data_IF_734662777843
#
_entry.id   IF_734662777843
#
_cell.length_a   1.000
_cell.length_b   1.000
_cell.length_c   1.000
_cell.angle_alpha   90.00
_cell.angle_beta   90.00
_cell.angle_gamma   90.00
#
_symmetry.space_group_name_H-M   'P 1'
#
loop_
_entity.id
_entity.type
_entity.pdbx_description
1 polymer ?
#
# COMPACT_ATOMS: atom_id res chain seq x y z
N UNK A 1 -39.01 -86.85 -40.05
CA UNK A 1 -39.84 -86.03 -39.62
C UNK A 1 -40.56 -85.29 -39.56
N UNK A 2 -41.74 -84.99 -40.13
CA UNK A 2 -42.43 -83.62 -40.37
C UNK A 2 -43.21 -82.77 -39.23
N UNK A 3 -43.65 -81.61 -39.02
CA UNK A 3 -44.06 -80.87 -39.76
C UNK A 3 -45.12 -80.12 -38.69
N UNK A 4 -45.42 -78.33 -38.79
CA UNK A 4 -46.67 -77.99 -38.56
C UNK A 4 -47.34 -78.31 -37.17
N UNK A 5 -48.03 -77.10 -36.30
CA UNK A 5 -48.95 -76.15 -37.06
C UNK A 5 -49.05 -75.18 -35.62
N UNK A 6 -50.04 -73.98 -35.98
CA UNK A 6 -49.84 -72.34 -35.46
C UNK A 6 -51.31 -71.97 -34.38
N UNK A 7 -51.01 -70.82 -33.31
CA UNK A 7 -52.49 -70.26 -32.91
C UNK A 7 -52.25 -68.83 -32.78
N UNK A 8 -52.99 -68.14 -33.31
CA UNK A 8 -53.24 -66.64 -33.32
C UNK A 8 -52.97 -65.60 -32.24
N UNK A 9 -52.96 -64.70 -32.72
CA UNK A 9 -53.36 -63.73 -31.42
C UNK A 9 -52.32 -62.12 -31.22
N UNK A 10 -53.19 -60.88 -31.74
CA UNK A 10 -53.90 -59.50 -31.70
C UNK A 10 -52.33 -58.65 -31.59
N UNK A 11 -52.48 -57.62 -32.33
CA UNK A 11 -51.78 -56.32 -32.09
C UNK A 11 -52.61 -55.68 -31.07
N UNK A 12 -51.53 -54.89 -29.80
CA UNK A 12 -51.28 -54.29 -28.67
C UNK A 12 -51.18 -52.86 -29.32
N UNK A 13 -51.72 -51.91 -29.26
CA UNK A 13 -51.39 -50.57 -29.35
C UNK A 13 -50.58 -50.25 -27.96
N UNK A 14 -49.24 -49.38 -28.44
CA UNK A 14 -49.11 -48.70 -27.41
C UNK A 14 -49.57 -47.39 -27.29
N UNK A 15 -49.69 -47.26 -26.07
CA UNK A 15 -49.72 -45.74 -25.15
C UNK A 15 -48.19 -45.38 -24.62
N UNK A 16 -47.62 -44.53 -25.32
CA UNK A 16 -46.46 -43.77 -25.08
C UNK A 16 -47.21 -42.37 -24.11
N UNK A 17 -46.77 -43.13 -22.97
CA UNK A 17 -46.66 -41.65 -21.72
C UNK A 17 -45.66 -40.85 -21.85
N UNK A 18 -45.53 -39.87 -22.35
CA UNK A 18 -44.42 -39.02 -22.21
C UNK A 18 -44.48 -38.21 -20.82
N UNK A 19 -43.66 -38.90 -19.61
CA UNK A 19 -43.32 -38.22 -18.70
C UNK A 19 -42.31 -36.76 -19.17
N UNK A 20 -42.93 -36.16 -18.99
CA UNK A 20 -42.31 -34.75 -19.41
C UNK A 20 -41.28 -34.21 -18.26
N UNK A 21 -39.86 -34.89 -17.96
CA UNK A 21 -39.20 -34.37 -17.12
C UNK A 21 -38.94 -33.61 -16.91
N UNK A 22 -39.05 -32.49 -16.43
CA UNK A 22 -39.35 -31.07 -16.01
C UNK A 22 -37.22 -31.13 -15.01
N UNK A 23 -36.19 -30.79 -15.81
CA UNK A 23 -35.39 -30.74 -14.97
C UNK A 23 -35.93 -29.17 -14.22
N UNK A 24 -35.71 -29.57 -12.87
CA UNK A 24 -35.09 -28.31 -12.45
C UNK A 24 -34.43 -27.07 -13.09
N UNK A 25 -35.20 -26.03 -13.75
CA UNK A 25 -33.91 -25.18 -13.80
C UNK A 25 -33.40 -24.49 -12.47
N UNK A 26 -31.80 -24.69 -12.75
CA UNK A 26 -31.37 -24.33 -11.34
C UNK A 26 -31.32 -22.99 -11.59
N UNK A 27 -32.22 -22.48 -10.63
CA UNK A 27 -32.27 -21.05 -10.70
C UNK A 27 -31.14 -20.52 -10.18
N UNK A 28 -30.34 -19.68 -10.75
CA UNK A 28 -28.86 -19.47 -10.58
C UNK A 28 -29.24 -18.50 -9.41
N UNK A 29 -28.16 -18.63 -8.28
CA UNK A 29 -28.74 -17.97 -6.81
C UNK A 29 -29.02 -16.50 -6.76
N UNK A 30 -29.80 -16.14 -6.01
CA UNK A 30 -29.97 -14.97 -5.94
C UNK A 30 -29.22 -13.78 -5.50
N UNK A 31 -28.93 -12.83 -6.31
CA UNK A 31 -27.50 -11.69 -6.20
C UNK A 31 -28.35 -11.03 -4.00
N UNK A 32 -27.28 -10.49 -3.44
CA UNK A 32 -27.28 -10.21 -2.26
C UNK A 32 -27.78 -8.13 -2.47
N UNK A 33 -26.96 -7.95 -3.34
CA UNK A 33 -27.47 -6.45 -4.07
C UNK A 33 -27.46 -6.17 -5.21
N UNK A 34 -28.38 -5.59 -5.52
CA UNK A 34 -28.41 -5.31 -7.19
C UNK A 34 -28.36 -3.31 -7.24
N UNK A 35 -27.78 -2.63 -7.89
CA UNK A 35 -27.68 -1.41 -8.32
C UNK A 35 -28.07 -1.43 -9.66
N UNK A 36 -29.64 -0.81 -10.07
CA UNK A 36 -30.13 -0.21 -10.93
C UNK A 36 -30.03 1.12 -11.38
N UNK A 37 -30.45 1.72 -12.75
CA UNK A 37 -30.30 2.99 -12.85
C UNK A 37 -29.25 4.03 -12.80
N UNK A 38 -27.92 3.73 -12.86
CA UNK A 38 -26.91 4.07 -12.61
C UNK A 38 -26.08 3.82 -14.24
N UNK A 39 -24.73 5.04 -13.91
CA UNK A 39 -23.71 4.42 -14.81
C UNK A 39 -22.43 3.90 -14.70
N UNK A 40 -22.36 2.68 -14.47
CA UNK A 40 -21.54 2.08 -13.98
C UNK A 40 -20.74 2.03 -14.89
N UNK A 41 -18.93 2.34 -15.02
CA UNK A 41 -17.69 2.28 -15.36
C UNK A 41 -17.19 1.06 -15.05
N UNK A 42 -17.18 -0.15 -16.15
CA UNK A 42 -16.61 -1.47 -16.03
C UNK A 42 -14.96 -1.55 -15.62
N UNK A 43 -14.19 -0.43 -16.49
CA UNK A 43 -13.18 -0.35 -17.17
C UNK A 43 -12.83 -1.68 -17.89
N UNK A 44 -13.45 -2.47 -18.34
CA UNK A 44 -13.49 -3.25 -19.53
C UNK A 44 -12.77 -2.68 -21.01
N UNK A 45 -11.86 -3.86 -21.64
CA UNK A 45 -11.10 -2.96 -22.55
C UNK A 45 -11.70 -2.09 -23.92
N UNK A 46 -13.69 -1.81 -23.91
CA UNK A 46 -13.85 -1.12 -24.19
C UNK A 46 -14.89 0.00 -23.51
N UNK A 47 -13.96 0.37 -22.46
CA UNK A 47 -14.88 0.71 -20.75
C UNK A 47 -16.50 1.13 -21.45
N UNK A 48 -17.02 -0.17 -21.40
CA UNK A 48 -18.27 -0.10 -21.39
C UNK A 48 -18.80 0.80 -20.35
N UNK A 49 -20.06 1.18 -20.60
CA UNK A 49 -21.02 1.94 -19.58
C UNK A 49 -22.98 1.61 -19.34
N UNK A 50 -22.34 0.45 -18.07
CA UNK A 50 -24.00 -0.47 -18.28
C UNK A 50 -24.75 0.48 -17.09
N UNK A 51 -25.92 -0.45 -16.68
CA UNK A 51 -26.90 0.65 -16.06
C UNK A 51 -26.92 0.05 -14.73
N UNK A 52 -26.83 -1.34 -14.48
CA UNK A 52 -27.02 -2.31 -13.80
C UNK A 52 -25.83 -2.90 -13.18
N UNK A 53 -25.87 -3.40 -12.16
CA UNK A 53 -24.65 -4.22 -11.51
C UNK A 53 -25.44 -5.11 -10.37
N UNK A 54 -25.04 -6.38 -10.06
CA UNK A 54 -25.69 -7.56 -9.19
C UNK A 54 -24.19 -8.10 -8.90
N UNK A 55 -24.39 -7.91 -6.91
CA UNK A 55 -23.05 -8.33 -6.26
C UNK A 55 -24.27 -10.08 -5.38
N UNK A 56 -23.02 -10.67 -5.32
CA UNK A 56 -23.26 -11.97 -4.29
C UNK A 56 -22.13 -12.14 -3.52
N UNK A 57 -21.86 -12.01 -2.26
CA UNK A 57 -20.82 -11.28 -1.10
C UNK A 57 -20.09 -10.76 -1.72
N UNK A 58 -18.52 -11.45 -1.98
CA UNK A 58 -17.48 -10.47 -2.66
C UNK A 58 -17.18 -10.03 -4.14
N UNK A 59 -18.26 -10.95 -4.91
CA UNK A 59 -18.04 -10.78 -6.46
C UNK A 59 -19.27 -10.41 -6.89
N UNK A 60 -18.94 -9.53 -7.87
CA UNK A 60 -19.78 -9.25 -9.19
C UNK A 60 -20.44 -10.58 -9.87
N UNK A 61 -21.81 -10.76 -10.12
CA UNK A 61 -21.85 -11.58 -10.68
C UNK A 61 -22.75 -11.31 -12.01
N UNK A 62 -23.07 -10.34 -12.23
CA UNK A 62 -23.63 -9.42 -13.21
C UNK A 62 -23.04 -8.27 -13.52
N UNK A 63 -23.15 -7.42 -14.59
CA UNK A 63 -23.14 -6.21 -14.99
C UNK A 63 -24.00 -6.38 -16.57
N UNK A 64 -24.83 -4.87 -16.78
CA UNK A 64 -25.50 -4.76 -17.99
C UNK A 64 -26.58 -4.29 -17.85
N UNK A 65 -27.42 -4.34 -18.91
CA UNK A 65 -29.27 -3.59 -18.42
C UNK A 65 -29.84 -3.30 -17.39
N UNK A 66 -30.15 -3.09 -16.60
CA UNK A 66 -31.21 -2.85 -15.95
C UNK A 66 -32.32 -4.31 -15.81
N UNK A 67 -32.75 -4.41 -16.74
CA UNK A 67 -33.71 -5.62 -16.52
C UNK A 67 -32.63 -7.28 -16.58
N UNK A 68 -31.69 -7.69 -17.17
CA UNK A 68 -31.35 -8.37 -17.10
C UNK A 68 -30.33 -8.81 -15.89
N UNK A 69 -29.94 -7.37 -14.79
CA UNK A 69 -29.12 -7.55 -13.16
C UNK A 69 -30.31 -8.25 -12.48
N UNK A 70 -31.84 -7.54 -12.96
CA UNK A 70 -32.94 -7.87 -12.45
C UNK A 70 -33.61 -9.32 -12.24
N UNK A 71 -33.38 -9.86 -12.95
CA UNK A 71 -33.46 -11.24 -13.38
C UNK A 71 -32.81 -12.15 -12.03
N UNK A 72 -31.44 -11.70 -11.58
CA UNK A 72 -31.01 -11.88 -10.25
C UNK A 72 -31.99 -12.00 -8.82
N UNK A 73 -33.03 -11.22 -8.95
CA UNK A 73 -33.51 -10.73 -7.96
C UNK A 73 -33.94 -11.94 -7.28
N UNK A 74 -34.21 -12.00 -5.62
CA UNK A 74 -34.82 -12.89 -5.11
C UNK A 74 -35.55 -12.01 -3.46
N UNK A 75 -35.68 -13.06 -2.58
CA UNK A 75 -36.76 -12.42 -1.98
C UNK A 75 -36.01 -11.81 -0.63
N UNK A 76 -34.74 -12.00 -0.91
CA UNK A 76 -33.21 -11.41 0.70
C UNK A 76 -32.91 -10.00 -0.59
N UNK A 77 -32.93 -9.84 -1.95
CA UNK A 77 -31.73 -9.14 -2.49
C UNK A 77 -32.15 -7.66 -1.76
N UNK A 78 -31.02 -7.08 -1.90
CA UNK A 78 -30.86 -5.95 -1.67
C UNK A 78 -31.12 -4.67 -3.07
N UNK A 79 -32.07 -3.92 -3.21
CA UNK A 79 -32.22 -3.14 -4.35
C UNK A 79 -32.28 -1.84 -4.20
N UNK A 80 -30.94 -1.43 -4.87
CA UNK A 80 -31.03 0.37 -5.25
C UNK A 80 -30.64 0.94 -5.93
N UNK A 81 -31.25 1.64 -6.47
CA UNK A 81 -31.83 3.13 -7.72
C UNK A 81 -30.68 4.07 -7.38
N UNK A 82 -29.78 3.95 -8.42
CA UNK A 82 -28.52 4.84 -8.53
C UNK A 82 -29.27 6.11 -8.77
N UNK A 83 -30.37 6.41 -9.11
CA UNK A 83 -30.83 7.62 -9.47
C UNK A 83 -29.96 8.01 -10.58
N UNK A 84 -29.03 7.85 -11.47
CA UNK A 84 -28.64 8.01 -12.40
C UNK A 84 -26.65 8.42 -12.10
N UNK A 85 -26.52 8.04 -10.80
CA UNK A 85 -25.63 8.29 -10.48
C UNK A 85 -24.12 7.51 -10.75
N UNK A 86 -22.91 7.86 -10.86
CA UNK A 86 -22.08 6.85 -11.16
C UNK A 86 -21.29 5.74 -10.62
N UNK A 87 -21.35 4.91 -10.66
CA UNK A 87 -20.24 4.18 -9.76
C UNK A 87 -19.08 3.60 -10.72
N UNK A 88 -17.90 4.06 -10.25
CA UNK A 88 -16.99 3.56 -10.44
C UNK A 88 -15.69 2.25 -9.87
N UNK A 89 -14.92 1.49 -10.40
CA UNK A 89 -14.28 0.68 -9.28
C UNK A 89 -13.47 1.66 -8.33
N UNK A 90 -13.95 0.87 -6.99
CA UNK A 90 -13.08 1.26 -6.13
C UNK A 90 -10.92 1.83 -6.55
N UNK A 91 -10.65 2.60 -5.65
CA UNK A 91 -9.45 3.50 -6.22
C UNK A 91 -8.37 2.33 -5.67
N UNK A 92 -7.17 1.89 -6.41
CA UNK A 92 -6.17 0.97 -5.89
C UNK A 92 -5.07 2.11 -6.10
N UNK A 93 -4.37 2.04 -4.45
CA UNK A 93 -2.95 2.57 -4.90
C UNK A 93 -1.98 2.02 -5.10
N UNK A 94 -1.19 2.01 -6.23
CA UNK A 94 -0.25 1.49 -6.49
C UNK A 94 1.34 1.29 -5.87
N UNK A 95 1.58 2.05 -5.28
CA UNK A 95 2.49 2.18 -4.66
C UNK A 95 2.27 3.04 -3.31
N UNK A 96 2.60 2.32 -1.94
CA UNK A 96 2.52 3.65 -0.52
C UNK A 96 3.44 2.57 0.51
N UNK A 97 3.42 3.51 1.52
CA UNK A 97 3.77 3.35 2.42
C UNK A 97 2.67 3.39 3.71
N UNK A 98 1.61 2.66 3.18
CA UNK A 98 0.64 2.71 4.53
C UNK A 98 0.39 2.08 5.80
N UNK A 99 1.16 1.16 5.73
CA UNK A 99 1.67 0.02 6.51
C UNK A 99 2.13 0.83 7.62
N UNK A 100 3.12 2.06 7.28
CA UNK A 100 3.96 2.75 8.51
C UNK A 100 2.96 3.52 8.62
N UNK A 101 2.19 4.00 8.00
CA UNK A 101 1.51 5.58 8.47
C UNK A 101 0.54 5.63 9.51
N UNK A 102 0.12 4.35 10.04
CA UNK A 102 -0.64 4.63 11.59
C UNK A 102 0.05 3.89 12.46
N UNK A 103 1.47 4.30 12.83
CA UNK A 103 2.46 4.10 13.72
C UNK A 103 1.86 5.20 14.96
N UNK A 104 1.29 6.27 14.12
CA UNK A 104 1.11 7.50 15.31
C UNK A 104 -0.35 7.79 14.72
N UNK A 105 -0.98 8.63 15.76
CA UNK A 105 -2.48 9.16 14.91
C UNK A 105 -1.46 10.58 14.93
N UNK A 106 -1.05 10.55 13.72
CA UNK A 106 -0.32 11.87 12.90
C UNK A 106 -1.41 13.28 13.32
N UNK A 107 -0.51 14.58 13.62
CA UNK A 107 -1.29 15.93 13.20
C UNK A 107 -1.07 15.88 11.82
N UNK A 108 -1.85 16.20 11.07
CA UNK A 108 -1.71 16.34 9.57
C UNK A 108 -1.53 18.11 9.14
N UNK A 109 -0.51 18.14 8.55
CA UNK A 109 -0.46 19.52 8.02
C UNK A 109 -0.51 19.66 6.33
N UNK A 110 -1.00 18.81 5.86
CA UNK A 110 -1.26 18.38 3.98
C UNK A 110 -1.86 19.59 3.39
N UNK A 111 -1.79 20.29 2.60
CA UNK A 111 -2.38 21.38 2.23
C UNK A 111 -3.07 22.44 2.81
N UNK A 112 -1.95 22.67 4.42
CA UNK A 112 -2.30 23.72 5.12
C UNK A 112 -0.93 24.97 4.41
N UNK A 113 -1.67 25.75 3.67
CA UNK A 113 -0.88 27.04 3.08
C UNK A 113 -0.55 28.07 4.26
N UNK A 114 -0.81 28.39 5.36
CA UNK A 114 -0.80 29.00 6.62
C UNK A 114 -0.16 28.96 7.88
N UNK A 115 1.21 29.06 8.13
CA UNK A 115 2.02 28.91 8.94
C UNK A 115 1.17 29.30 10.37
N UNK A 116 0.06 30.29 10.33
CA UNK A 116 -0.45 30.86 11.08
C UNK A 116 -1.55 29.73 11.88
N UNK A 117 -2.26 29.38 10.37
CA UNK A 117 -3.12 27.86 10.78
C UNK A 117 -2.68 26.71 10.99
N UNK A 118 -1.41 26.45 10.89
CA UNK A 118 -0.74 25.37 11.28
C UNK A 118 -0.42 25.46 12.54
N UNK A 119 -0.32 26.49 12.98
CA UNK A 119 0.13 27.02 15.16
C UNK A 119 -1.58 26.84 15.59
N UNK A 120 -2.50 27.16 14.87
CA UNK A 120 -3.43 27.05 15.53
C UNK A 120 -4.17 25.53 15.73
N UNK A 121 -3.90 24.59 14.94
CA UNK A 121 -4.23 23.63 14.47
C UNK A 121 -2.87 22.70 15.79
N UNK A 122 -1.73 23.21 15.82
CA UNK A 122 -1.20 22.54 16.52
C UNK A 122 -1.56 22.71 17.99
N UNK A 123 -2.07 24.12 18.39
CA UNK A 123 -2.37 24.81 19.64
C UNK A 123 -3.64 24.06 20.02
N UNK A 124 -4.36 23.56 19.23
CA UNK A 124 -6.01 22.43 18.88
C UNK A 124 -5.38 21.40 19.77
N UNK A 125 -4.60 20.78 19.17
CA UNK A 125 -3.87 19.21 19.35
C UNK A 125 -3.49 19.22 20.90
N UNK A 126 -2.33 20.45 20.63
CA UNK A 126 -1.61 20.14 22.21
C UNK A 126 -2.73 20.71 23.46
N UNK A 127 -3.67 20.90 23.51
CA UNK A 127 -4.89 21.06 24.27
C UNK A 127 -5.83 20.17 24.36
N UNK A 128 -5.70 19.36 23.42
CA UNK A 128 -6.78 18.12 23.81
C UNK A 128 -5.71 16.67 24.41
N UNK A 129 -4.67 16.85 24.13
CA UNK A 129 -3.57 15.91 24.05
C UNK A 129 -3.17 15.52 25.74
N UNK A 130 -3.48 14.50 25.82
CA UNK A 130 -3.17 13.91 27.25
C UNK A 130 -1.45 13.86 27.88
N UNK A 131 -1.74 14.20 29.02
CA UNK A 131 0.40 14.87 29.57
C UNK A 131 0.95 14.32 29.00
N UNK A 132 2.26 14.17 28.48
CA UNK A 132 3.18 13.55 28.15
C UNK A 132 3.01 12.60 26.66
N UNK A 133 1.92 12.56 26.11
CA UNK A 133 1.58 12.35 24.63
C UNK A 133 2.53 13.05 23.83
N UNK A 134 3.09 12.35 22.83
CA UNK A 134 3.93 12.75 21.64
C UNK A 134 2.81 13.58 20.27
N UNK A 135 3.18 14.11 20.52
CA UNK A 135 2.53 14.82 18.72
C UNK A 135 3.58 15.21 17.95
N UNK A 136 2.87 14.03 16.89
CA UNK A 136 3.42 13.98 15.66
C UNK A 136 3.10 14.22 14.46
N UNK A 137 4.11 14.68 13.40
CA UNK A 137 3.66 15.23 12.02
C UNK A 137 4.74 14.50 11.37
N UNK A 138 4.74 13.29 10.23
CA UNK A 138 6.41 12.68 9.76
C UNK A 138 6.02 13.16 8.00
N UNK A 139 6.36 13.81 8.23
CA UNK A 139 5.88 14.57 6.67
C UNK A 139 4.78 15.66 5.77
N UNK A 140 4.40 15.04 4.41
CA UNK A 140 3.35 16.38 4.19
C UNK A 140 3.15 17.55 4.22
N UNK A 141 4.26 17.98 4.68
CA UNK A 141 4.58 19.24 4.54
C UNK A 141 5.97 19.72 4.35
N UNK A 142 6.07 20.97 3.29
CA UNK A 142 7.49 21.56 3.70
C UNK A 142 6.91 23.12 4.00
N UNK A 143 7.92 23.79 4.68
CA UNK A 143 7.90 25.78 4.89
C UNK A 143 7.62 26.30 3.30
N UNK A 144 7.48 25.92 2.43
CA UNK A 144 7.58 26.41 0.99
C UNK A 144 6.12 26.35 1.32
N UNK A 145 5.05 25.67 1.47
CA UNK A 145 3.90 25.76 1.07
C UNK A 145 3.28 27.14 2.23
N UNK A 146 3.87 27.61 3.38
CA UNK A 146 3.46 28.80 3.62
C UNK A 146 3.70 30.20 2.71
N UNK A 147 2.28 30.89 2.71
CA UNK A 147 2.32 32.04 1.70
C UNK A 147 2.65 32.84 2.55
N UNK A 148 2.33 33.10 4.02
CA UNK A 148 2.60 33.98 4.88
C UNK A 148 3.78 34.26 5.71
N UNK A 149 4.12 33.27 6.15
CA UNK A 149 5.72 33.28 6.65
C UNK A 149 6.09 31.78 6.84
N UNK A 150 7.56 31.65 6.15
CA UNK A 150 7.97 30.21 5.73
C UNK A 150 9.44 30.37 7.03
N UNK A 151 9.21 30.79 8.10
CA UNK A 151 10.66 30.17 9.54
C UNK A 151 10.57 28.45 9.97
N UNK A 152 9.75 28.16 9.48
CA UNK A 152 9.54 26.47 9.93
C UNK A 152 8.44 27.07 11.42
N UNK A 153 9.25 26.54 12.32
CA UNK A 153 8.75 25.87 13.80
C UNK A 153 9.78 26.14 14.74
N UNK A 154 10.28 27.31 15.52
CA UNK A 154 11.18 27.49 15.96
C UNK A 154 11.06 26.97 17.89
N UNK A 155 11.47 26.47 18.61
CA UNK A 155 11.82 25.98 19.28
C UNK A 155 11.18 26.24 20.93
N UNK A 156 11.58 27.70 20.99
CA UNK A 156 10.58 28.73 22.05
C UNK A 156 9.29 28.80 21.80
N UNK A 157 8.71 28.58 20.45
CA UNK A 157 7.19 29.28 19.78
C UNK A 157 6.75 27.63 20.09
N UNK A 158 7.19 26.18 20.24
CA UNK A 158 6.71 25.10 19.74
C UNK A 158 6.97 24.54 21.77
N UNK A 159 7.68 24.92 22.26
CA UNK A 159 7.65 25.04 23.66
C UNK A 159 6.62 25.80 25.21
N UNK A 160 6.11 27.00 23.98
CA UNK A 160 5.10 28.22 24.54
C UNK A 160 4.18 27.19 24.59
N UNK A 161 4.01 26.68 22.88
CA UNK A 161 2.05 26.18 22.56
C UNK A 161 2.23 24.62 23.23
N UNK A 162 3.10 23.77 23.58
CA UNK A 162 3.14 22.53 23.89
C UNK A 162 4.35 22.15 25.19
N UNK A 163 4.58 22.99 26.54
CA UNK A 163 5.34 23.28 27.48
C UNK A 163 5.52 21.25 27.91
N UNK A 164 4.46 20.68 27.77
CA UNK A 164 4.06 19.58 28.48
C UNK A 164 4.59 17.81 27.98
N UNK A 165 3.88 18.63 26.41
CA UNK A 165 3.86 17.34 25.62
C UNK A 165 4.89 17.47 24.51
N UNK A 166 5.78 16.15 24.14
CA UNK A 166 6.74 16.31 23.03
C UNK A 166 6.31 16.37 21.66
N UNK A 167 6.63 17.55 21.14
CA UNK A 167 6.10 17.71 19.82
C UNK A 167 7.54 17.15 18.74
N UNK A 168 7.11 16.50 17.37
CA UNK A 168 7.69 16.17 16.52
C UNK A 168 7.26 16.72 15.58
N UNK A 169 7.98 18.07 14.69
CA UNK A 169 7.12 18.41 13.32
C UNK A 169 8.04 18.19 12.02
N UNK A 170 7.92 16.81 11.37
CA UNK A 170 8.92 17.03 10.23
C UNK A 170 8.32 17.45 9.08
N UNK A 171 9.41 18.11 8.21
CA UNK A 171 9.55 18.97 7.05
C UNK A 171 9.77 17.73 6.03
N UNK A 172 9.52 16.69 5.16
CA UNK A 172 9.61 16.64 4.19
C UNK A 172 10.72 15.25 4.59
N UNK A 173 11.80 15.12 3.61
CA UNK A 173 12.77 14.06 4.55
C UNK A 173 13.75 15.12 4.48
N UNK A 174 13.65 16.17 4.56
CA UNK A 174 14.62 17.39 4.65
C UNK A 174 14.97 17.51 6.22
N UNK A 175 14.12 17.89 7.26
CA UNK A 175 14.36 18.13 8.51
C UNK A 175 13.06 17.68 9.79
N UNK A 176 13.66 18.14 10.76
CA UNK A 176 12.56 17.71 11.84
C UNK A 176 12.28 18.81 12.96
N UNK A 177 11.81 19.61 13.46
CA UNK A 177 11.60 20.28 14.51
C UNK A 177 10.85 20.04 15.37
N UNK A 178 11.69 19.90 16.81
CA UNK A 178 11.11 19.49 17.98
C UNK A 178 11.13 20.49 19.26
N UNK A 179 10.38 20.08 20.14
CA UNK A 179 10.55 21.20 21.25
C UNK A 179 11.21 20.75 22.41
N UNK A 180 11.38 21.63 23.67
CA UNK A 180 12.58 20.97 24.56
C UNK A 180 11.67 19.91 25.24
N UNK A 181 10.49 19.29 24.92
CA UNK A 181 10.18 18.02 25.93
C UNK A 181 10.29 16.87 24.87
N UNK A 182 10.40 17.01 23.71
CA UNK A 182 10.48 15.99 22.74
C UNK A 182 12.02 16.02 22.57
N UNK A 183 13.07 16.51 23.05
CA UNK A 183 14.45 16.91 23.04
C UNK A 183 14.79 15.27 24.20
N UNK A 184 14.42 16.49 25.39
CA UNK A 184 14.42 16.02 26.51
C UNK A 184 13.82 14.06 26.36
N UNK A 185 13.10 13.67 26.21
CA UNK A 185 12.44 12.53 26.16
C UNK A 185 12.80 11.51 24.84
N UNK A 186 14.03 12.38 23.77
CA UNK A 186 14.36 11.49 23.23
C UNK A 186 15.54 11.35 23.24
N UNK A 187 16.29 12.14 24.13
CA UNK A 187 17.94 12.08 25.03
C UNK A 187 18.82 12.82 23.89
N UNK A 188 18.14 14.31 23.36
CA UNK A 188 19.14 14.80 22.52
C UNK A 188 19.69 16.06 23.79
N UNK A 189 20.80 16.22 23.81
CA UNK A 189 21.55 16.91 24.44
C UNK A 189 22.67 17.33 23.60
N UNK A 190 23.46 18.47 24.12
CA UNK A 190 24.62 18.83 23.81
C UNK A 190 25.89 17.89 23.56
N UNK A 191 25.82 16.82 23.99
CA UNK A 191 26.77 15.42 23.95
C UNK A 191 26.18 14.81 23.35
N UNK A 192 25.43 14.77 22.62
CA UNK A 192 24.72 14.23 21.54
C UNK A 192 25.27 14.23 19.70
N UNK A 193 26.03 13.02 19.41
CA UNK A 193 26.60 13.27 17.84
C UNK A 193 25.87 13.64 17.06
N UNK A 194 25.76 14.22 15.58
CA UNK A 194 25.26 13.82 14.23
C UNK A 194 25.37 13.03 13.91
N UNK A 195 24.15 12.55 13.78
CA UNK A 195 23.20 11.20 12.92
C UNK A 195 24.13 10.97 11.38
N UNK A 196 24.19 10.16 10.97
CA UNK A 196 24.97 9.47 9.63
C UNK A 196 24.05 10.10 8.80
N UNK A 197 24.28 10.89 8.17
CA UNK A 197 23.71 11.66 7.05
C UNK A 197 22.70 12.50 7.32
N UNK A 198 22.71 13.18 8.36
CA UNK A 198 21.87 14.06 9.27
C UNK A 198 23.18 15.52 10.01
N UNK A 199 22.29 16.40 10.80
CA UNK A 199 23.12 17.01 11.62
C UNK A 199 22.00 17.54 12.96
N UNK A 200 22.72 17.55 14.10
CA UNK A 200 21.92 18.59 15.17
C UNK A 200 22.12 19.90 15.34
N UNK A 201 21.38 20.98 14.98
CA UNK A 201 21.84 22.42 15.32
C UNK A 201 21.62 22.38 16.43
N UNK A 202 23.19 22.97 16.76
CA UNK A 202 23.33 24.01 17.71
C UNK A 202 23.83 24.96 18.09
N UNK A 203 23.26 25.39 18.97
CA UNK A 203 23.36 27.09 19.16
C UNK A 203 24.65 27.60 19.23
N UNK A 204 25.32 28.91 19.79
CA UNK A 204 26.87 29.22 20.83
C UNK A 204 27.00 28.22 21.29
N UNK A 205 26.28 27.94 22.57
CA UNK A 205 26.96 27.10 23.63
C UNK A 205 26.66 25.77 23.21
N UNK A 206 26.78 25.39 22.44
CA UNK A 206 26.35 23.92 21.98
C UNK A 206 25.12 23.14 22.38
N UNK A 207 23.61 24.03 22.79
CA UNK A 207 22.90 23.73 23.17
C UNK A 207 22.23 22.77 22.21
N UNK A 208 21.17 22.27 21.72
CA UNK A 208 20.47 21.93 20.85
C UNK A 208 19.34 22.89 20.12
N UNK A 209 18.74 23.43 19.20
CA UNK A 209 18.13 24.13 18.85
C UNK A 209 16.52 23.84 18.37
N UNK A 210 16.27 22.59 18.95
CA UNK A 210 15.00 22.04 18.09
C UNK A 210 15.16 21.33 16.50
N UNK A 211 16.06 21.67 15.89
CA UNK A 211 16.20 21.29 14.38
C UNK A 211 17.04 20.16 14.11
N UNK A 212 16.82 19.28 13.77
CA UNK A 212 17.55 18.36 12.80
C UNK A 212 17.37 18.16 11.55
N UNK A 213 18.51 18.20 10.44
CA UNK A 213 18.28 17.91 9.19
C UNK A 213 18.74 16.95 8.75
N UNK A 214 18.56 16.48 7.67
CA UNK A 214 19.19 15.71 6.62
C UNK A 214 18.31 14.24 6.85
N UNK A 215 18.07 13.21 5.74
CA UNK A 215 17.34 12.32 5.53
C UNK A 215 17.49 11.45 6.81
N UNK A 216 19.20 11.13 7.39
CA UNK A 216 19.54 10.60 8.26
C UNK A 216 19.30 11.25 9.80
N UNK A 217 19.11 12.45 9.84
CA UNK A 217 18.60 13.21 11.21
C UNK A 217 17.00 12.85 10.95
N UNK A 218 16.42 12.97 10.15
CA UNK A 218 14.55 12.54 10.33
C UNK A 218 14.58 11.11 10.62
N UNK A 219 15.46 10.53 9.70
CA UNK A 219 15.42 8.54 10.89
C UNK A 219 15.44 8.89 12.16
N UNK A 220 16.41 9.35 12.64
CA UNK A 220 17.44 9.40 13.65
C UNK A 220 16.36 9.86 14.67
N UNK A 221 15.66 11.08 14.77
CA UNK A 221 14.41 11.30 15.05
C UNK A 221 13.24 11.06 15.25
N UNK A 222 13.06 10.23 13.90
CA UNK A 222 11.64 9.40 14.38
C UNK A 222 12.02 7.69 14.87
N UNK A 223 13.11 7.58 14.83
CA UNK A 223 13.44 6.23 15.73
C UNK A 223 13.45 6.06 17.20
N UNK A 224 13.61 7.94 17.58
CA UNK A 224 13.20 8.21 18.76
C UNK A 224 11.61 8.43 19.64
N UNK A 225 10.65 8.00 18.66
CA UNK A 225 9.65 8.31 19.03
C UNK A 225 8.96 7.30 19.59
N UNK A 226 8.17 6.65 20.84
CA UNK A 226 7.67 5.55 20.96
C UNK A 226 6.23 5.09 20.57
N UNK A 227 6.88 3.65 19.31
CA UNK A 227 5.71 2.92 18.82
C UNK A 227 4.10 2.80 19.73
N UNK A 228 3.16 3.12 19.54
CA UNK A 228 1.98 2.75 20.56
C UNK A 228 2.41 1.14 21.08
N UNK A 229 1.16 0.55 21.61
CA UNK A 229 0.80 -0.57 22.39
C UNK A 229 -0.11 -1.06 20.82
N UNK A 230 -0.18 -2.41 21.42
CA UNK A 230 -0.88 -2.92 20.12
C UNK A 230 -2.44 -3.10 19.65
N UNK A 231 -2.90 -2.65 20.29
CA UNK A 231 -4.45 -2.40 20.52
C UNK A 231 -4.85 -0.64 20.13
N UNK A 232 -3.99 -0.06 20.69
CA UNK A 232 -3.83 1.84 20.34
C UNK A 232 -3.07 1.49 18.29
N UNK A 233 -2.44 0.63 18.26
CA UNK A 233 -1.84 0.53 16.85
C UNK A 233 -2.79 0.36 16.06
N UNK A 234 -3.75 -1.08 16.36
CA UNK A 234 -4.82 -1.55 15.66
C UNK A 234 -6.12 -0.40 15.52
N UNK A 235 -6.30 0.44 16.56
CA UNK A 235 -7.02 1.77 16.52
C UNK A 235 -6.80 2.45 15.79
N UNK A 236 -5.35 2.92 15.70
CA UNK A 236 -5.19 3.70 14.87
C UNK A 236 -4.89 2.78 13.23
N UNK A 237 -4.84 2.04 13.04
CA UNK A 237 -4.82 1.27 11.36
C UNK A 237 -6.62 1.45 10.91
N UNK A 238 -7.78 1.15 11.73
CA UNK A 238 -8.79 1.44 11.78
C UNK A 238 -9.10 3.02 11.19
N UNK A 239 -8.67 4.01 11.72
CA UNK A 239 -8.97 5.50 11.39
C UNK A 239 -8.26 5.30 10.15
N UNK A 240 -7.11 5.07 9.77
CA UNK A 240 -6.34 5.59 8.95
C UNK A 240 -7.02 4.92 7.77
N UNK A 241 -7.48 3.61 7.73
CA UNK A 241 -8.10 2.53 6.55
C UNK A 241 -9.44 3.22 6.37
N UNK A 242 -10.05 3.82 7.38
CA UNK A 242 -11.68 4.97 7.12
C UNK A 242 -11.12 5.98 6.56
N UNK A 243 -10.39 6.72 6.46
CA UNK A 243 -9.80 7.57 5.96
C UNK A 243 -9.77 7.75 4.68
N UNK A 244 -8.34 6.15 4.05
CA UNK A 244 -8.52 5.68 2.95
C UNK A 244 -10.18 5.63 2.30
N UNK A 245 -10.82 4.62 2.58
CA UNK A 245 -12.04 4.36 2.23
C UNK A 245 -12.85 5.57 2.15
N UNK A 246 -13.16 6.89 2.79
CA UNK A 246 -13.77 8.28 2.23
C UNK A 246 -12.77 8.40 0.89
N UNK A 247 -11.53 8.13 1.00
CA UNK A 247 -11.19 8.60 -0.47
C UNK A 247 -12.15 7.84 -1.68
N UNK A 248 -12.54 6.92 -1.30
CA UNK A 248 -12.61 5.80 -2.41
C UNK A 248 -11.55 4.83 -2.81
N UNK A 249 -9.97 4.60 -2.07
CA UNK A 249 -9.55 3.95 -1.69
C UNK A 249 -10.25 2.79 -1.05
N UNK A 250 -9.78 1.45 -1.80
CA UNK A 250 -10.15 -0.03 -1.39
C UNK A 250 -9.54 -0.93 -1.30
N UNK A 251 -8.17 -0.90 -2.37
CA UNK A 251 -6.98 -1.62 -2.08
C UNK A 251 -5.65 -0.66 -2.39
N UNK A 252 -4.31 -1.30 -1.67
CA UNK A 252 -3.09 -0.53 -1.94
C UNK A 252 -2.13 -1.56 -1.93
N UNK A 253 -1.05 -1.20 -3.19
CA UNK A 253 0.51 -1.94 -2.89
C UNK A 253 1.04 -1.09 -2.11
N UNK A 254 1.82 -2.01 -0.82
CA UNK A 254 2.30 -1.34 0.11
C UNK A 254 4.19 -1.85 -0.35
N UNK A 255 4.74 -0.65 -0.84
CA UNK A 255 6.24 -0.74 -0.96
C UNK A 255 7.52 -1.13 -0.07
N UNK A 256 6.51 -1.21 1.28
CA UNK A 256 7.25 -1.65 2.29
C UNK A 256 8.28 -0.67 3.18
N UNK A 257 9.11 -0.42 3.93
CA UNK A 257 9.65 1.00 4.27
C UNK A 257 10.96 0.11 4.91
N UNK A 258 11.66 1.45 5.28
CA UNK A 258 12.93 1.46 6.40
C UNK A 258 12.01 1.48 7.75
N UNK A 259 12.58 0.64 8.46
CA UNK A 259 12.97 0.43 9.91
C UNK A 259 11.21 -0.47 10.07
N UNK A 260 10.72 -1.33 9.18
CA UNK A 260 9.88 -1.79 9.33
C UNK A 260 10.08 -3.26 10.25
N UNK A 261 8.96 -4.23 10.68
CA UNK A 261 9.07 -5.09 11.54
C UNK A 261 8.05 -5.73 11.30
N UNK A 262 7.52 -7.33 12.13
CA UNK A 262 6.52 -8.18 11.95
C UNK A 262 5.30 -7.07 12.92
N UNK A 263 6.05 -6.43 13.95
CA UNK A 263 5.16 -5.47 14.35
C UNK A 263 3.81 -4.67 13.74
N UNK A 264 4.58 -3.76 12.73
CA UNK A 264 3.72 -3.28 11.77
C UNK A 264 3.17 -3.94 11.12
N UNK A 265 2.97 -4.91 10.70
CA UNK A 265 2.07 -5.96 9.84
C UNK A 265 1.10 -6.62 10.54
N UNK A 266 1.59 -6.95 12.27
CA UNK A 266 0.73 -7.92 12.52
C UNK A 266 -0.55 -6.86 13.53
N UNK A 267 -1.04 -5.54 13.14
CA UNK A 267 -2.00 -4.75 13.34
C UNK A 267 -3.08 -5.00 11.62
N UNK A 268 -2.52 -4.69 11.11
CA UNK A 268 -3.12 -5.44 9.72
C UNK A 268 -3.87 -6.85 9.82
N UNK A 269 -3.03 -7.59 10.23
CA UNK A 269 -3.24 -8.89 10.07
C UNK A 269 -4.02 -9.62 10.96
N UNK A 270 -4.34 -8.91 11.87
CA UNK A 270 -5.13 -9.28 13.31
C UNK A 270 -6.54 -8.37 12.64
N UNK A 271 -6.66 -7.39 11.96
CA UNK A 271 -7.77 -6.77 11.20
C UNK A 271 -8.40 -7.84 10.37
N UNK A 272 -7.22 -8.38 9.75
CA UNK A 272 -7.91 -9.15 8.44
C UNK A 272 -8.31 -10.61 9.04
N UNK A 273 -7.71 -10.89 9.70
CA UNK A 273 -8.02 -12.45 10.26
C UNK A 273 -9.52 -12.43 11.60
N UNK A 274 -9.69 -11.21 12.10
CA UNK A 274 -10.79 -10.51 12.83
C UNK A 274 -12.46 -10.50 11.30
N UNK A 275 -12.01 -10.39 10.19
CA UNK A 275 -12.49 -9.80 9.16
C UNK A 275 -13.13 -8.51 9.46
N UNK A 276 -12.36 -7.53 10.11
CA UNK A 276 -12.36 -6.28 10.33
C UNK A 276 -11.86 -5.38 9.03
N UNK A 277 -10.36 -6.02 8.44
CA UNK A 277 -9.62 -5.06 7.44
C UNK A 277 -11.22 -5.11 6.41
N UNK A 278 -11.08 -3.72 5.82
CA UNK A 278 -12.18 -3.58 5.03
C UNK A 278 -11.48 -2.75 3.49
N UNK A 279 -10.35 -3.21 3.60
CA UNK A 279 -9.79 -2.65 1.95
C UNK A 279 -8.45 -4.02 1.63
N UNK A 280 -8.02 -3.89 0.96
CA UNK A 280 -7.26 -4.72 0.44
C UNK A 280 -5.51 -4.54 0.17
N UNK A 281 -4.74 -5.31 1.03
CA UNK A 281 -3.45 -4.74 1.32
C UNK A 281 -2.25 -5.73 0.64
N UNK A 282 -1.67 -5.64 -0.33
CA UNK A 282 -0.65 -6.16 -0.80
C UNK A 282 0.45 -5.54 -0.59
N UNK A 283 1.52 -6.06 0.24
CA UNK A 283 3.05 -5.65 0.58
C UNK A 283 4.20 -6.42 0.41
N UNK A 284 5.05 -6.04 -0.21
CA UNK A 284 6.66 -6.34 0.01
C UNK A 284 7.80 -6.24 1.13
N UNK A 285 8.79 -7.34 1.42
CA UNK A 285 9.19 -7.34 2.14
C UNK A 285 10.67 -6.28 1.57
N UNK A 286 11.17 -5.21 2.58
CA UNK A 286 12.22 -4.80 2.17
C UNK A 286 13.44 -5.60 2.86
N UNK A 287 14.71 -5.92 2.40
CA UNK A 287 16.09 -5.92 3.03
C UNK A 287 16.46 -5.21 2.31
N UNK A 288 17.42 -4.44 2.76
CA UNK A 288 18.73 -3.83 2.40
C UNK A 288 19.92 -4.36 2.33
N UNK A 289 20.40 -5.23 1.99
CA UNK A 289 22.13 -5.58 2.08
C UNK A 289 22.81 -5.04 1.66
N UNK A 290 24.04 -4.65 1.93
CA UNK A 290 24.88 -3.29 1.68
C UNK A 290 26.39 -4.54 1.26
N UNK A 291 26.18 -5.59 1.49
CA UNK A 291 27.48 -6.88 1.44
C UNK A 291 27.22 -7.83 0.70
N UNK A 292 28.10 -8.53 0.04
CA UNK A 292 27.60 -9.81 -1.00
C UNK A 292 27.13 -11.04 0.04
N UNK A 293 27.66 -11.10 1.60
CA UNK A 293 27.70 -11.67 2.73
C UNK A 293 25.83 -11.75 3.07
N UNK A 294 25.82 -9.96 2.92
CA UNK A 294 24.41 -9.88 3.63
C UNK A 294 22.95 -10.15 2.80
N UNK A 295 23.98 -10.12 1.33
CA UNK A 295 23.17 -10.91 -0.20
C UNK A 295 22.37 -12.35 0.16
N UNK A 296 23.77 -12.96 0.11
CA UNK A 296 23.53 -14.67 0.64
C UNK A 296 22.47 -14.90 1.72
N UNK A 297 22.37 -14.30 3.39
CA UNK A 297 21.52 -14.39 3.73
C UNK A 297 20.13 -14.04 3.37
N UNK A 298 19.86 -12.73 2.62
CA UNK A 298 18.57 -12.37 1.68
C UNK A 298 17.96 -13.43 0.95
N UNK A 299 19.04 -14.15 0.06
CA UNK A 299 18.68 -15.07 -0.49
C UNK A 299 18.23 -16.69 -0.14
N UNK A 300 18.26 -16.72 0.78
CA UNK A 300 18.04 -18.48 1.66
C UNK A 300 16.71 -17.21 2.02
N UNK A 301 16.22 -16.16 2.70
CA UNK A 301 15.21 -15.72 3.25
C UNK A 301 13.82 -15.95 2.20
N UNK A 302 14.35 -15.39 0.75
CA UNK A 302 13.52 -14.99 -0.14
C UNK A 302 12.85 -17.00 -0.88
N UNK A 303 13.74 -17.36 -0.68
CA UNK A 303 13.84 -19.01 -1.15
C UNK A 303 12.16 -19.50 -0.50
N UNK A 304 12.54 -18.85 1.00
CA UNK A 304 10.84 -19.48 2.02
C UNK A 304 10.07 -18.97 1.86
N UNK A 305 10.17 -17.95 0.36
CA UNK A 305 8.73 -17.56 0.50
C UNK A 305 7.78 -17.74 -1.01
N UNK A 306 6.44 -17.50 -1.05
CA UNK A 306 5.74 -17.61 -2.24
C UNK A 306 4.49 -16.28 -1.63
N UNK A 307 4.29 -15.95 -3.25
CA UNK A 307 3.02 -15.44 -3.25
C UNK A 307 1.65 -15.95 -2.63
N UNK A 308 0.33 -15.42 -2.65
CA UNK A 308 -0.81 -15.91 -2.05
C UNK A 308 -1.02 -17.14 -1.07
N UNK A 309 0.15 -17.12 -0.13
CA UNK A 309 -0.25 -17.94 0.90
C UNK A 309 -1.23 -17.51 2.02
N UNK A 310 -1.86 -16.27 2.14
CA UNK A 310 -2.38 -15.84 2.83
C UNK A 310 -3.86 -15.96 2.73
N UNK A 311 -4.54 -14.48 2.85
CA UNK A 311 -5.84 -14.45 2.19
C UNK A 311 -6.04 -12.74 1.48
N UNK A 312 -7.32 -12.96 0.94
CA UNK A 312 -7.17 -12.06 -0.11
C UNK A 312 -7.79 -10.43 0.46
N UNK A 313 -6.83 -9.83 1.28
CA UNK A 313 -7.09 -9.12 1.84
C UNK A 313 -6.29 -8.12 3.05
N UNK A 314 -5.03 -9.19 3.07
CA UNK A 314 -3.74 -8.80 3.83
C UNK A 314 -2.71 -9.62 3.54
N UNK A 315 -1.52 -9.44 2.49
CA UNK A 315 -0.54 -10.20 2.43
C UNK A 315 1.00 -10.15 1.42
N UNK A 316 1.55 -10.84 1.98
CA UNK A 316 3.37 -9.92 1.31
C UNK A 316 3.16 -11.32 0.13
N UNK A 317 3.51 -10.14 -0.98
CA UNK A 317 2.99 -10.73 -2.24
C UNK A 317 4.97 -10.77 -2.79
N UNK A 318 5.28 -10.20 -2.53
CA UNK A 318 7.06 -10.21 -3.01
C UNK A 318 7.96 -8.86 -1.97
N UNK A 319 8.52 -8.76 -2.92
CA UNK A 319 10.34 -7.99 -2.40
C UNK A 319 10.09 -6.55 -2.45
N UNK A 320 10.98 -6.17 -2.18
CA UNK A 320 11.21 -4.73 -2.69
C UNK A 320 10.95 -3.68 -1.82
N UNK A 321 10.66 -2.21 -1.90
CA UNK A 321 11.20 -1.61 -3.20
C UNK A 321 12.76 -1.14 -3.20
N UNK A 322 13.21 -1.46 -2.11
CA UNK A 322 14.63 -1.42 -1.84
C UNK A 322 15.46 -2.50 -1.60
N UNK A 323 16.15 -3.21 -2.66
CA UNK A 323 16.01 -4.73 -2.79
C UNK A 323 17.92 -5.13 -2.56
N UNK A 324 18.95 -3.60 -2.92
CA UNK A 324 20.07 -3.62 -2.67
C UNK A 324 20.21 -2.39 -2.35
N UNK A 325 21.11 -2.14 -1.32
CA UNK A 325 21.49 -0.28 -0.79
C UNK A 325 22.25 0.47 -1.78
N UNK A 326 23.43 -0.19 -2.14
CA UNK A 326 24.40 0.51 -2.67
C UNK A 326 23.93 0.50 -4.18
N UNK A 327 22.57 -0.18 -4.75
CA UNK A 327 21.90 0.51 -5.97
C UNK A 327 20.59 0.68 -5.66
N UNK A 328 20.49 1.59 -4.44
CA UNK A 328 19.18 1.98 -4.59
C UNK A 328 19.49 3.34 -4.37
N UNK A 329 18.65 4.42 -5.54
CA UNK A 329 18.46 5.55 -5.43
C UNK A 329 17.82 6.60 -4.62
N UNK A 330 18.13 7.70 -4.83
CA UNK A 330 17.66 8.57 -4.24
C UNK A 330 18.07 10.08 -4.83
N UNK A 331 16.63 11.19 -5.14
CA UNK A 331 16.57 12.27 -5.75
C UNK A 331 17.30 13.55 -5.03
N UNK A 332 16.91 13.27 -3.98
CA UNK A 332 18.01 13.81 -2.77
C UNK A 332 19.30 14.05 -2.82
N UNK A 333 20.07 12.91 -3.52
CA UNK A 333 21.82 12.58 -3.84
C UNK A 333 21.71 12.21 -5.37
N UNK A 334 21.93 13.31 -6.37
CA UNK A 334 22.22 12.92 -7.50
C UNK A 334 23.61 12.82 -8.55
N UNK A 335 24.46 12.37 -7.31
CA UNK A 335 26.09 11.76 -7.19
C UNK A 335 25.85 10.07 -7.66
N UNK A 336 25.09 9.48 -7.70
CA UNK A 336 24.83 8.26 -7.55
C UNK A 336 25.86 7.45 -9.18
N UNK A 337 26.70 6.51 -8.67
CA UNK A 337 27.34 6.27 -9.88
C UNK A 337 26.91 4.46 -9.92
N UNK A 338 26.59 3.81 -10.94
CA UNK A 338 26.21 2.24 -11.15
C UNK A 338 27.59 1.98 -11.43
N UNK A 339 27.55 0.87 -10.70
CA UNK A 339 28.67 -0.37 -10.63
C UNK A 339 28.53 -1.44 -10.99
N UNK A 340 29.32 -1.88 -11.88
CA UNK A 340 28.73 -3.42 -12.65
C UNK A 340 28.80 -4.58 -11.37
N UNK A 341 29.80 -4.53 -10.05
CA UNK A 341 29.60 -5.43 -9.04
C UNK A 341 28.14 -5.51 -8.61
N UNK A 342 28.06 -4.30 -8.27
CA UNK A 342 26.63 -3.97 -7.47
C UNK A 342 25.27 -4.63 -8.08
N UNK A 343 25.17 -4.40 -9.23
CA UNK A 343 24.26 -4.73 -10.71
C UNK A 343 24.53 -6.52 -10.22
N UNK A 344 25.74 -7.36 -10.13
CA UNK A 344 25.35 -8.37 -10.31
C UNK A 344 24.88 -8.61 -9.01
N UNK A 345 25.22 -8.14 -7.76
CA UNK A 345 24.44 -8.64 -6.72
C UNK A 345 22.65 -8.25 -7.15
N UNK A 346 22.28 -6.94 -7.38
CA UNK A 346 20.90 -6.76 -7.87
C UNK A 346 20.45 -8.04 -8.72
N UNK A 347 21.23 -8.71 -9.67
CA UNK A 347 21.15 -9.59 -10.54
C UNK A 347 20.41 -11.14 -9.67
N UNK A 348 21.36 -10.97 -9.05
CA UNK A 348 21.43 -12.35 -7.85
C UNK A 348 20.08 -12.04 -7.18
N UNK A 349 19.19 -11.55 -6.75
CA UNK A 349 18.46 -11.03 -5.82
C UNK A 349 17.42 -10.86 -6.73
N UNK A 350 17.13 -10.26 -7.89
CA UNK A 350 16.39 -10.62 -8.58
C UNK A 350 16.06 -12.04 -9.35
N UNK A 351 16.72 -12.77 -9.57
CA UNK A 351 16.75 -14.34 -9.85
C UNK A 351 15.87 -15.22 -8.45
N UNK A 352 16.32 -15.02 -7.73
CA UNK A 352 15.69 -15.58 -6.60
C UNK A 352 14.28 -15.46 -6.36
N UNK A 353 14.14 -14.13 -6.72
CA UNK A 353 12.69 -13.51 -6.86
C UNK A 353 11.84 -14.12 -7.65
N UNK A 354 12.60 -14.21 -8.67
CA UNK A 354 11.94 -15.04 -9.90
C UNK A 354 11.42 -16.53 -9.90
N UNK A 355 12.63 -16.95 -9.31
CA UNK A 355 12.37 -18.49 -8.94
C UNK A 355 11.36 -18.96 -7.90
N UNK A 356 11.51 -17.60 -6.84
CA UNK A 356 10.46 -17.80 -6.17
C UNK A 356 8.62 -17.33 -6.83
N UNK A 357 8.91 -17.21 -7.76
CA UNK A 357 7.64 -16.75 -8.07
C UNK A 357 7.15 -15.45 -7.49
N UNK A 358 7.78 -14.51 -7.16
CA UNK A 358 7.47 -13.34 -6.16
C UNK A 358 7.24 -12.22 -7.18
N UNK A 359 6.76 -11.22 -6.51
CA UNK A 359 6.51 -9.87 -7.17
C UNK A 359 7.69 -8.91 -6.57
N UNK A 360 8.43 -8.05 -7.87
CA UNK A 360 8.75 -7.11 -7.52
C UNK A 360 8.78 -5.47 -7.33
N UNK A 361 9.31 -4.90 -6.65
CA UNK A 361 9.38 -3.40 -6.81
C UNK A 361 10.36 -3.22 -6.94
N UNK A 362 11.17 -2.24 -7.48
CA UNK A 362 12.68 -1.37 -7.75
C UNK A 362 12.55 -0.31 -7.72
N UNK A 363 13.13 0.36 -6.71
CA UNK A 363 12.89 1.96 -6.51
C UNK A 363 14.40 2.50 -7.44
N UNK A 364 14.06 2.83 -8.16
CA UNK A 364 14.67 3.62 -9.43
C UNK A 364 14.56 4.56 -10.24
N UNK A 365 14.72 5.68 -10.07
CA UNK A 365 14.31 6.92 -10.04
C UNK A 365 15.47 7.35 -11.35
N UNK A 366 16.57 7.57 -11.19
CA UNK A 366 17.53 8.23 -12.02
C UNK A 366 18.28 7.33 -13.35
N UNK A 367 18.37 7.96 -14.56
CA UNK A 367 18.65 7.43 -15.70
C UNK A 367 19.66 6.46 -15.99
N UNK A 368 20.75 6.34 -15.33
CA UNK A 368 21.55 5.56 -15.45
C UNK A 368 21.33 4.36 -14.48
N UNK A 369 20.70 4.46 -13.45
CA UNK A 369 20.18 3.17 -12.85
C UNK A 369 18.99 2.38 -13.40
N UNK A 370 18.11 3.40 -13.95
CA UNK A 370 17.10 2.65 -14.83
C UNK A 370 17.47 2.06 -16.03
N UNK A 371 18.30 2.54 -16.79
CA UNK A 371 19.68 1.92 -18.12
C UNK A 371 19.98 0.54 -17.26
N UNK A 372 20.47 0.39 -15.97
CA UNK A 372 21.60 -0.81 -15.45
C UNK A 372 20.34 -1.62 -14.91
N UNK A 373 18.91 -1.27 -14.65
CA UNK A 373 18.39 -2.36 -13.74
C UNK A 373 17.39 -2.56 -15.26
N UNK A 374 17.34 -1.82 -16.11
CA UNK A 374 16.52 -2.66 -17.05
C UNK A 374 17.69 -3.03 -18.49
N UNK A 375 19.12 -3.60 -18.56
CA UNK A 375 20.07 -4.39 -18.62
C UNK A 375 19.72 -5.76 -18.05
N UNK A 376 19.86 -5.33 -16.56
CA UNK A 376 20.00 -6.83 -15.69
C UNK A 376 18.69 -7.64 -15.97
N UNK A 377 17.04 -6.82 -16.24
CA UNK A 377 16.18 -7.26 -16.22
C UNK A 377 16.10 -8.05 -17.59
N UNK A 378 17.06 -7.54 -18.90
CA UNK A 378 16.81 -8.88 -19.90
C UNK A 378 18.24 -9.56 -19.83
N UNK A 379 19.30 -9.60 -19.23
CA UNK A 379 19.80 -10.17 -19.18
C UNK A 379 19.70 -11.93 -17.95
N UNK A 380 18.81 -11.57 -17.13
CA UNK A 380 17.51 -12.38 -16.09
C UNK A 380 16.62 -13.01 -16.78
N UNK A 381 15.87 -12.08 -18.40
CA UNK A 381 14.82 -12.89 -18.60
C UNK A 381 15.48 -14.18 -20.18
N UNK A 382 16.92 -14.16 -20.02
CA UNK A 382 17.22 -15.09 -21.39
C UNK A 382 17.12 -16.42 -20.46
N UNK A 383 17.44 -16.42 -19.34
CA UNK A 383 17.79 -17.69 -18.36
C UNK A 383 16.36 -18.26 -17.60
N UNK A 384 15.83 -16.89 -16.98
CA UNK A 384 14.83 -17.32 -16.12
C UNK A 384 13.63 -16.41 -16.75
N UNK A 385 12.49 -16.71 -17.43
CA UNK A 385 11.47 -15.86 -17.92
C UNK A 385 10.61 -15.40 -16.67
N UNK A 386 10.85 -14.18 -16.84
CA UNK A 386 10.06 -12.95 -16.23
C UNK A 386 8.78 -12.65 -16.51
N UNK A 387 8.30 -13.06 -17.41
CA UNK A 387 6.88 -12.56 -18.10
C UNK A 387 5.80 -13.07 -17.17
N UNK A 388 5.00 -12.42 -16.44
CA UNK A 388 4.12 -12.61 -15.86
C UNK A 388 4.22 -12.21 -14.55
N UNK A 389 5.82 -12.10 -13.92
CA UNK A 389 5.80 -11.81 -12.55
C UNK A 389 5.74 -10.54 -11.99
N UNK A 390 4.91 -9.80 -13.18
CA UNK A 390 4.32 -8.39 -12.47
C UNK A 390 5.54 -7.30 -12.11
N UNK A 391 6.71 -7.44 -12.14
CA UNK A 391 7.49 -6.67 -11.93
C UNK A 391 7.60 -5.08 -12.17
N UNK A 392 7.70 -4.37 -11.34
CA UNK A 392 7.68 -2.91 -11.23
C UNK A 392 9.09 -1.96 -10.84
N UNK A 393 9.33 -1.46 -11.58
CA UNK A 393 10.53 -0.05 -11.81
C UNK A 393 9.48 0.91 -10.97
N UNK A 394 10.20 1.67 -9.56
CA UNK A 394 8.98 2.71 -8.88
C UNK A 394 9.65 3.98 -9.03
N UNK A 395 8.93 5.12 -9.26
CA UNK A 395 9.03 6.47 -9.74
C UNK A 395 9.62 6.98 -11.14
N UNK A 396 10.99 6.32 -11.37
CA UNK A 396 11.12 6.70 -13.04
C UNK A 396 11.42 7.85 -13.27
N UNK A 397 12.07 8.92 -12.48
CA UNK A 397 11.89 10.23 -12.92
C UNK A 397 12.64 10.59 -13.87
N UNK A 398 13.84 10.03 -14.05
CA UNK A 398 14.56 10.36 -15.17
C UNK A 398 14.45 9.23 -16.33
N UNK A 399 13.70 8.72 -16.73
CA UNK A 399 13.30 7.66 -17.36
C UNK A 399 13.28 8.47 -18.96
N UNK A 400 13.81 7.93 -20.10
CA UNK A 400 13.30 8.25 -21.55
C UNK A 400 13.02 7.42 -22.36
N UNK A 401 12.51 8.27 -23.50
CA UNK A 401 11.58 6.87 -24.87
C UNK A 401 12.16 6.16 -24.76
N UNK A 402 13.72 6.02 -25.05
CA UNK A 402 14.20 4.64 -25.27
C UNK A 402 14.37 3.43 -24.38
N UNK A 403 13.90 4.24 -22.95
CA UNK A 403 14.01 3.09 -22.03
C UNK A 403 12.23 2.56 -21.84
N UNK A 404 11.82 3.62 -22.06
CA UNK A 404 10.12 3.55 -22.01
C UNK A 404 10.08 2.44 -23.70
N UNK A 405 10.37 2.35 -24.36
CA UNK A 405 10.47 1.26 -25.37
C UNK A 405 11.18 -0.13 -25.11
N UNK A 406 12.00 -0.02 -24.22
CA UNK A 406 12.13 -1.25 -23.62
C UNK A 406 11.49 -2.39 -22.83
N UNK A 407 10.60 -1.14 -22.05
CA UNK A 407 9.69 -1.86 -20.70
C UNK A 407 8.38 -2.68 -21.86
#
# INVERSE_FOLDING_TARGET
MKCERPGAGVAAAGVLLLCAITSPSLAADPADTILVNGKIVTVDDRFTIAQGLAIRGQRIVAVGNNADVLELQGGGTKVIDLKKQTVIPGLIDNHAHFIRAPEHDELRLDGVASRKRALEILAARARSAPLGEWIVTLGGWSEEQFTDDPRGFPLDELDRIAPANPVVLQAVYNQSYLNSAALKAAGIDAATPDPRGGSIEKDANGTPTGVVRGAGGVAFVAAKIPLPDTEQWIANVRKFVAGLNAMGITAWYDAGGRGMSEKHYAAYQTLADRGELNARAFWTTIRQPATPEQVGKVLAEIQQHRPFQGNDYFENIGWGESIYQPATTNLLRNDFVVKPEDMREVRRIMQAIAESGMFLNAHVEMENAIEAYLGELEELNKVEPIKGLRWVLSHLDQVSDAQLARM
#
